data_IF_862854549992
#
_entry.id   IF_862854549992
#
_cell.length_a   1.000
_cell.length_b   1.000
_cell.length_c   1.000
_cell.angle_alpha   90.00
_cell.angle_beta   90.00
_cell.angle_gamma   90.00
#
_symmetry.space_group_name_H-M   'P 1'
#
loop_
_entity.id
_entity.type
_entity.pdbx_description
1 polymer ?
#
# COMPACT_ATOMS: atom_id res chain seq x y z
N UNK A 1 8.68 -24.82 9.91
CA UNK A 1 7.56 -24.03 8.89
C UNK A 1 8.53 -23.42 8.56
N UNK A 2 8.41 -23.01 7.22
CA UNK A 2 9.53 -21.64 6.27
C UNK A 2 9.08 -19.94 6.99
N UNK A 3 10.01 -19.70 7.25
CA UNK A 3 10.24 -17.71 7.93
C UNK A 3 9.42 -17.03 7.39
N UNK A 4 8.70 -17.26 6.57
CA UNK A 4 7.97 -16.14 5.68
C UNK A 4 6.25 -15.99 6.06
N UNK A 5 5.58 -14.84 5.75
CA UNK A 5 4.33 -14.80 5.33
C UNK A 5 3.75 -14.28 4.08
N UNK A 6 2.84 -15.37 4.09
CA UNK A 6 2.40 -15.17 2.92
C UNK A 6 0.62 -14.26 2.46
N UNK A 7 0.52 -13.25 2.04
CA UNK A 7 -0.52 -12.17 2.66
C UNK A 7 -0.89 -12.04 0.96
N UNK A 8 -1.94 -11.84 0.42
CA UNK A 8 -2.97 -11.19 -0.76
C UNK A 8 -3.26 -10.19 -0.22
N UNK A 9 -2.12 -9.10 -0.57
CA UNK A 9 -3.03 -8.02 -0.39
C UNK A 9 -4.53 -7.19 -0.81
N UNK A 10 -4.98 -7.95 -1.83
CA UNK A 10 -5.97 -7.35 -2.39
C UNK A 10 -6.86 -8.08 -2.19
N UNK A 11 -7.24 -9.22 -1.47
CA UNK A 11 -8.30 -10.10 -0.75
C UNK A 11 -8.07 -9.80 0.62
N UNK A 12 -7.33 -10.03 1.55
CA UNK A 12 -6.98 -10.29 3.20
C UNK A 12 -7.03 -8.58 3.39
N UNK A 13 -6.79 -7.68 2.97
CA UNK A 13 -5.85 -6.16 2.73
C UNK A 13 -7.30 -5.54 2.93
N UNK A 14 -8.05 -4.98 4.21
CA UNK A 14 -9.14 -4.15 3.62
C UNK A 14 -8.35 -2.61 2.41
N UNK A 15 -9.26 -2.02 2.34
CA UNK A 15 -9.31 -0.59 1.46
C UNK A 15 -9.46 -0.01 2.23
N UNK A 16 -8.78 0.83 3.02
CA UNK A 16 -8.79 1.96 4.04
C UNK A 16 -9.02 3.61 3.70
N UNK A 17 -8.47 3.31 2.01
CA UNK A 17 -8.39 4.97 1.49
C UNK A 17 -9.81 4.89 0.64
N UNK A 18 -10.28 3.92 -0.07
CA UNK A 18 -11.47 4.07 -1.36
C UNK A 18 -12.69 5.43 -0.77
N UNK A 19 -13.13 4.79 0.88
CA UNK A 19 -14.27 5.79 0.85
C UNK A 19 -13.97 7.05 1.29
N UNK A 20 -12.71 7.25 1.20
CA UNK A 20 -12.09 9.04 1.45
C UNK A 20 -11.42 9.67 0.43
N UNK A 21 -11.00 8.59 -0.47
CA UNK A 21 -10.31 9.42 -1.49
C UNK A 21 -10.83 8.82 -2.67
N UNK A 22 -11.94 9.20 -3.66
CA UNK A 22 -12.93 8.45 -4.62
C UNK A 22 -11.63 8.38 -5.86
N UNK A 23 -11.40 7.33 -6.38
CA UNK A 23 -10.32 6.73 -7.23
C UNK A 23 -9.33 6.04 -6.80
N UNK A 24 -8.75 6.14 -5.47
CA UNK A 24 -7.98 5.63 -5.14
C UNK A 24 -8.18 4.28 -4.73
N UNK A 25 -7.42 3.14 -4.13
CA UNK A 25 -7.85 2.42 -3.26
C UNK A 25 -6.72 1.96 -2.68
N UNK A 26 -6.02 1.61 -1.39
CA UNK A 26 -5.18 1.79 -0.47
C UNK A 26 -4.95 0.56 0.73
N UNK A 27 -4.36 -0.27 0.17
CA UNK A 27 -4.77 -1.38 1.01
C UNK A 27 -3.25 -1.37 1.68
N UNK A 28 -3.07 -1.34 3.14
CA UNK A 28 -2.25 -1.19 4.17
C UNK A 28 -1.70 -2.32 4.71
N UNK A 29 -0.82 -2.90 4.91
CA UNK A 29 -0.21 -4.18 4.97
C UNK A 29 0.62 -4.61 6.47
N UNK A 30 1.30 -3.33 7.36
CA UNK A 30 1.59 -2.80 8.23
C UNK A 30 2.08 -4.21 8.92
N UNK A 31 0.45 -4.14 9.67
CA UNK A 31 0.07 -5.28 10.58
C UNK A 31 0.07 -6.49 10.19
N UNK A 32 0.04 -7.25 8.98
CA UNK A 32 -0.63 -8.04 8.82
C UNK A 32 0.89 -9.17 7.78
N UNK A 33 1.88 -8.58 7.56
CA UNK A 33 2.98 -9.26 7.03
C UNK A 33 3.85 -9.74 8.02
N UNK A 34 4.03 -9.66 9.16
CA UNK A 34 4.79 -10.08 10.64
C UNK A 34 5.92 -9.63 10.23
N UNK A 35 6.33 -8.59 9.77
CA UNK A 35 7.64 -7.64 9.91
C UNK A 35 7.96 -6.65 10.55
N UNK A 36 8.84 -6.91 11.33
CA UNK A 36 9.46 -5.99 12.28
C UNK A 36 9.74 -4.62 12.15
N UNK A 37 10.55 -4.80 10.26
CA UNK A 37 11.23 -3.65 10.18
C UNK A 37 10.30 -3.31 9.06
N UNK A 38 9.47 -3.22 7.79
CA UNK A 38 8.89 -2.76 6.98
C UNK A 38 7.14 -2.61 7.06
N UNK A 39 6.76 -2.19 6.44
CA UNK A 39 5.80 -1.82 5.94
C UNK A 39 5.84 -2.19 4.49
N UNK A 40 4.14 -3.13 4.02
CA UNK A 40 3.81 -3.16 2.22
C UNK A 40 2.48 -2.68 2.26
N UNK A 41 2.08 -1.69 1.43
CA UNK A 41 1.12 -1.27 0.94
C UNK A 41 0.80 -1.51 -0.72
N UNK A 42 -0.38 -1.75 -1.07
CA UNK A 42 -0.76 -1.60 -2.15
C UNK A 42 -1.61 -0.58 -2.25
N UNK A 43 -1.05 0.51 -3.28
CA UNK A 43 -2.10 1.71 -3.78
C UNK A 43 -2.22 1.47 -5.71
N UNK A 44 -3.47 2.16 -5.77
CA UNK A 44 -4.19 1.73 -7.25
C UNK A 44 -4.95 2.96 -7.48
N UNK A 45 -4.60 3.66 -8.22
CA UNK A 45 -5.36 4.66 -8.77
C UNK A 45 -5.99 4.77 -9.98
N UNK A 46 -7.15 5.04 -10.44
CA UNK A 46 -8.19 5.19 -11.16
C UNK A 46 -7.07 6.14 -12.27
N UNK A 47 -7.80 6.35 -13.78
CA UNK A 47 -7.27 6.58 -14.36
C UNK A 47 -7.29 8.42 -14.09
N UNK A 48 -6.11 9.28 -14.30
CA UNK A 48 -6.75 10.67 -14.10
C UNK A 48 -6.61 11.02 -12.64
N UNK A 49 -6.55 10.03 -11.72
CA UNK A 49 -6.30 10.43 -10.82
C UNK A 49 -5.15 10.70 -9.85
N UNK A 50 -4.91 11.72 -8.85
CA UNK A 50 -3.75 11.46 -8.36
C UNK A 50 -3.59 11.49 -6.68
N UNK A 51 -2.71 11.40 -6.34
CA UNK A 51 -2.38 11.63 -4.71
C UNK A 51 -3.24 13.01 -4.11
N UNK A 52 -4.07 13.23 -3.34
CA UNK A 52 -4.54 14.38 -2.86
C UNK A 52 -3.43 15.08 -2.38
N UNK A 53 -2.63 14.41 -1.50
CA UNK A 53 -2.01 15.55 -0.69
C UNK A 53 -0.31 14.58 -0.89
N UNK A 54 0.56 15.59 -1.10
CA UNK A 54 2.01 15.62 -0.82
C UNK A 54 2.83 15.62 0.36
N UNK A 55 4.05 14.44 0.74
CA UNK A 55 4.59 14.68 2.05
C UNK A 55 5.74 13.78 1.44
N UNK A 56 6.56 13.82 2.66
CA UNK A 56 8.06 13.49 2.59
C UNK A 56 8.05 12.62 3.94
N UNK A 57 8.96 11.77 3.91
CA UNK A 57 9.43 10.76 5.69
C UNK A 57 10.51 11.91 5.83
N UNK A 58 10.89 12.30 7.54
CA UNK A 58 11.95 12.51 7.80
C UNK A 58 12.89 11.66 7.88
N UNK A 59 12.51 10.21 8.51
CA UNK A 59 13.41 9.22 9.29
C UNK A 59 13.11 7.92 8.10
N UNK A 60 12.21 7.51 7.13
CA UNK A 60 11.76 6.17 7.18
C UNK A 60 12.22 6.70 5.12
N UNK A 61 12.69 5.70 4.59
CA UNK A 61 12.79 5.53 3.62
C UNK A 61 11.55 4.68 2.80
N UNK A 62 11.13 5.47 1.62
CA UNK A 62 9.74 4.61 0.54
C UNK A 62 10.43 4.47 -0.50
N UNK A 63 10.17 3.78 -0.84
CA UNK A 63 10.59 2.96 -2.12
C UNK A 63 8.64 2.14 -2.84
N UNK A 64 8.87 2.49 -4.22
CA UNK A 64 7.44 2.38 -4.90
C UNK A 64 8.14 1.47 -6.09
N UNK A 65 7.45 0.30 -6.54
CA UNK A 65 7.30 -0.68 -7.33
C UNK A 65 5.81 -0.40 -8.38
N UNK A 66 6.29 -0.14 -9.60
CA UNK A 66 5.00 0.33 -10.48
C UNK A 66 4.53 -1.74 -11.07
N UNK A 67 3.55 -1.90 -10.44
CA UNK A 67 3.63 -3.49 -11.27
C UNK A 67 2.10 -3.01 -12.29
N UNK A 68 1.76 -2.15 -12.49
CA UNK A 68 0.92 -1.84 -13.46
C UNK A 68 0.53 -0.64 -13.72
N UNK A 69 -0.02 -0.51 -15.04
CA UNK A 69 -0.10 1.06 -15.69
C UNK A 69 1.71 2.06 -15.76
N UNK A 70 1.53 3.43 -15.79
CA UNK A 70 2.87 3.94 -16.22
C UNK A 70 2.62 5.31 -15.17
#
# INVERSE_FOLDING_TARGET
MSAYSIVNLKEEVEDSLGARAPGIEGRFARNRIDSEHLGLSYLRYSPGVRSPSAHSHREQEEAYVVISGS
#
